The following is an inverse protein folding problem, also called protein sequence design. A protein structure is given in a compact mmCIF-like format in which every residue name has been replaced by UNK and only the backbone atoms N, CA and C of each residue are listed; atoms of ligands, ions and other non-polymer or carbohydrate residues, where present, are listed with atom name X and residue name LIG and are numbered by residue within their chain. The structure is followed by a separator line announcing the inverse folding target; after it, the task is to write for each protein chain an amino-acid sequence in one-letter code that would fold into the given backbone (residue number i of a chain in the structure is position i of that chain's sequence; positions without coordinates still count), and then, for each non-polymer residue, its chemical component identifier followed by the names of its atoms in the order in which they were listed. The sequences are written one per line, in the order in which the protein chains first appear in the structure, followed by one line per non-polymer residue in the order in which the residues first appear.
data_IF_425282374699
#
_entry.id   IF_425282374699
#
_cell.length_a   1.000
_cell.length_b   1.000
_cell.length_c   1.000
_cell.angle_alpha   90.00
_cell.angle_beta   90.00
_cell.angle_gamma   90.00
#
_symmetry.space_group_name_H-M   'P 1'
#
loop_
_entity.id
_entity.type
_entity.pdbx_description
1 polymer ?
#
# COMPACT_ATOMS: atom_id res chain seq x y z
N UNK A 1 -14.38 8.58 7.14
CA UNK A 1 -14.84 8.86 8.30
C UNK A 1 -15.89 10.14 8.43
N UNK A 2 -16.66 9.98 8.51
CA UNK A 2 -18.01 11.38 8.68
C UNK A 2 -17.74 12.14 7.77
N UNK A 3 -18.00 11.63 6.35
CA UNK A 3 -17.82 12.35 5.36
C UNK A 3 -16.88 13.36 5.21
N UNK A 4 -15.77 12.89 5.33
CA UNK A 4 -14.40 13.70 5.31
C UNK A 4 -13.72 13.36 4.50
N UNK A 5 -13.14 14.12 3.23
CA UNK A 5 -11.60 13.01 2.46
C UNK A 5 -10.78 13.47 2.70
N UNK A 6 -9.15 12.67 3.26
CA UNK A 6 -8.09 12.60 3.80
C UNK A 6 -7.45 12.85 2.41
N UNK A 7 -6.76 13.24 2.01
CA UNK A 7 -5.67 13.27 0.62
C UNK A 7 -4.21 13.16 1.72
N UNK A 8 -2.96 12.65 0.91
CA UNK A 8 -2.16 12.65 0.89
C UNK A 8 -1.42 13.95 0.05
N UNK A 9 -0.68 14.78 -0.44
CA UNK A 9 0.02 15.63 -0.81
C UNK A 9 1.27 15.48 -1.10
N UNK A 10 1.99 15.14 -2.04
CA UNK A 10 2.76 14.10 -2.03
C UNK A 10 3.79 15.09 -2.79
N UNK A 11 5.13 15.88 -2.34
CA UNK A 11 6.05 16.85 -2.75
C UNK A 11 7.19 16.11 -2.56
N UNK A 12 7.25 14.85 -1.84
CA UNK A 12 8.72 14.24 -2.14
C UNK A 12 8.99 13.41 -3.47
N UNK A 13 7.71 12.76 -3.98
CA UNK A 13 7.96 11.73 -4.93
C UNK A 13 8.51 12.54 -6.56
N UNK A 14 9.31 12.29 -7.30
CA UNK A 14 9.79 10.86 -7.19
C UNK A 14 10.63 10.41 -6.16
N UNK A 15 11.77 11.39 -5.28
CA UNK A 15 12.87 11.16 -4.84
C UNK A 15 12.72 11.27 -2.88
N UNK A 16 12.91 10.42 -2.74
CA UNK A 16 13.16 10.61 -0.52
C UNK A 16 13.69 11.67 -0.65
N UNK A 17 14.07 12.58 0.41
CA UNK A 17 14.60 13.59 0.40
C UNK A 17 15.19 13.06 1.78
N UNK A 18 16.41 14.20 2.63
CA UNK A 18 17.90 13.93 3.88
C UNK A 18 16.36 14.09 4.83
N UNK A 19 16.82 13.08 5.77
CA UNK A 19 16.02 12.65 7.19
C UNK A 19 15.60 14.87 7.62
N UNK A 20 14.50 15.07 7.87
CA UNK A 20 13.88 16.18 9.05
C UNK A 20 13.84 16.92 7.77
N UNK A 21 13.70 16.59 6.49
CA UNK A 21 13.63 17.40 5.05
C UNK A 21 12.04 17.56 4.10
N UNK A 22 11.42 16.69 4.74
CA UNK A 22 10.17 16.09 4.19
C UNK A 22 8.86 17.29 4.15
N UNK A 23 8.68 16.78 2.83
CA UNK A 23 7.55 18.36 2.71
C UNK A 23 6.05 17.82 1.85
N UNK A 24 5.79 16.26 2.49
CA UNK A 24 4.66 15.71 2.24
C UNK A 24 3.94 15.87 3.22
N UNK A 25 2.41 16.38 3.02
CA UNK A 25 1.37 16.64 4.22
C UNK A 25 0.03 15.40 3.87
N UNK A 26 -0.31 15.28 4.88
CA UNK A 26 -1.88 15.20 5.08
C UNK A 26 -3.05 15.94 5.13
N UNK A 27 -4.00 16.22 4.36
CA UNK A 27 -4.99 17.07 4.13
C UNK A 27 -6.28 16.35 4.97
N UNK A 28 -7.11 17.52 5.31
CA UNK A 28 -8.81 16.51 5.22
C UNK A 28 -9.64 18.12 4.54
N UNK A 29 -10.42 17.67 3.75
CA UNK A 29 -11.27 18.28 3.39
C UNK A 29 -12.97 18.34 3.72
N UNK A 30 -13.60 19.00 4.14
CA UNK A 30 -15.14 18.49 4.89
C UNK A 30 -16.07 19.15 4.03
N UNK A 31 -16.85 18.91 3.55
CA UNK A 31 -18.07 19.35 2.82
C UNK A 31 -19.18 19.55 4.12
N UNK A 32 -19.55 20.90 5.03
CA UNK A 32 -20.34 21.06 5.84
C UNK A 32 -21.60 21.34 5.52
N UNK A 33 -22.14 21.47 4.49
CA UNK A 33 -23.77 21.24 4.13
C UNK A 33 -24.41 20.19 3.28
N UNK A 34 -22.88 19.53 2.55
CA UNK A 34 -23.43 18.30 1.98
C UNK A 34 -23.93 18.53 0.73
N UNK A 35 -23.45 20.06 -0.20
CA UNK A 35 -24.08 20.53 -1.10
C UNK A 35 -22.98 19.44 -2.69
N UNK A 36 -22.19 18.97 -1.99
CA UNK A 36 -20.90 18.54 -2.75
C UNK A 36 -19.18 19.07 -3.04
N UNK A 37 -18.91 20.08 -2.48
CA UNK A 37 -18.64 20.95 -2.70
C UNK A 37 -17.69 20.95 -1.04
N UNK A 38 -16.30 21.31 -0.96
CA UNK A 38 -15.57 21.28 0.15
C UNK A 38 -15.30 22.90 0.37
N UNK A 39 -15.97 23.40 1.60
CA UNK A 39 -15.75 24.49 1.70
C UNK A 39 -14.39 25.06 2.64
N UNK A 40 -14.07 23.63 3.61
CA UNK A 40 -12.87 23.56 4.17
C UNK A 40 -11.87 22.45 3.95
N UNK A 41 -10.24 22.88 4.20
CA UNK A 41 -9.08 22.51 4.21
C UNK A 41 -8.18 22.56 5.55
N UNK A 42 -8.03 21.71 5.80
CA UNK A 42 -7.44 21.44 7.03
C UNK A 42 -5.71 20.79 7.03
N UNK A 43 -4.78 21.22 6.81
CA UNK A 43 -3.67 20.52 7.29
C UNK A 43 -3.62 19.39 9.13
N UNK A 44 -4.04 18.33 8.43
CA UNK A 44 -3.50 17.45 9.25
C UNK A 44 -2.07 16.87 10.30
N UNK A 45 -1.11 17.01 9.16
CA UNK A 45 0.25 16.76 9.18
C UNK A 45 1.08 16.96 8.14
N UNK A 46 2.27 17.86 8.54
CA UNK A 46 3.33 17.72 7.40
C UNK A 46 4.33 17.50 7.93
N UNK A 47 5.81 17.61 6.84
CA UNK A 47 7.17 17.44 7.03
C UNK A 47 7.16 15.76 7.11
N UNK A 48 6.26 14.87 6.23
CA UNK A 48 6.82 13.51 5.90
C UNK A 48 7.24 13.34 4.73
N UNK A 49 7.73 12.20 4.43
CA UNK A 49 8.97 12.24 3.69
C UNK A 49 8.31 10.63 2.56
N UNK A 50 8.27 10.87 1.33
CA UNK A 50 7.69 10.01 0.20
C UNK A 50 6.29 9.11 0.47
N UNK A 51 5.51 9.71 1.04
CA UNK A 51 4.46 9.09 1.49
C UNK A 51 3.47 8.71 0.19
N UNK A 52 3.54 7.14 0.75
CA UNK A 52 2.59 6.03 -1.01
C UNK A 52 1.72 5.24 -0.14
N UNK A 53 0.99 5.33 1.27
CA UNK A 53 0.11 4.84 1.95
C UNK A 53 -0.50 5.22 2.67
N UNK A 54 -1.81 5.54 2.92
CA UNK A 54 -2.67 6.14 4.36
C UNK A 54 -3.77 5.34 4.05
N UNK A 55 -4.27 5.24 5.48
CA UNK A 55 -5.55 4.71 5.57
C UNK A 55 -5.76 5.72 7.22
N UNK A 56 -7.30 5.59 7.53
CA UNK A 56 -7.86 6.40 8.84
C UNK A 56 -8.23 5.40 9.35
N UNK A 57 -8.37 5.35 10.73
CA UNK A 57 -8.94 4.00 11.34
C UNK A 57 -8.09 3.81 12.77
N UNK A 58 -8.51 3.02 13.76
CA UNK A 58 -8.42 2.69 14.97
C UNK A 58 -7.56 3.96 15.69
N UNK A 59 -8.17 4.94 15.72
CA UNK A 59 -8.02 6.15 16.23
C UNK A 59 -6.51 6.88 15.81
N UNK A 60 -6.64 6.81 15.00
CA UNK A 60 -5.52 7.67 13.97
C UNK A 60 -5.26 7.65 12.54
N UNK A 61 -4.39 7.70 12.18
CA UNK A 61 -4.11 7.80 10.86
C UNK A 61 -2.26 6.94 10.33
N UNK A 62 -2.60 5.70 9.46
CA UNK A 62 -1.58 4.72 9.44
C UNK A 62 -0.85 5.03 8.34
N UNK A 63 0.50 5.41 8.08
CA UNK A 63 0.55 6.08 6.60
C UNK A 63 1.95 4.99 6.64
N UNK A 64 2.23 4.60 5.37
CA UNK A 64 3.26 4.25 4.46
C UNK A 64 4.11 5.30 3.96
N UNK A 65 5.28 5.36 4.22
CA UNK A 65 6.66 6.62 4.30
C UNK A 65 7.51 5.76 3.98
N UNK A 66 8.00 5.03 2.91
CA UNK A 66 9.13 4.13 3.55
C UNK A 66 10.92 4.38 3.88
N UNK A 67 11.27 4.10 4.72
CA UNK A 67 11.19 2.52 4.84
C UNK A 67 10.11 2.59 6.03
N UNK A 68 9.32 3.48 6.55
CA UNK A 68 8.20 3.34 7.37
C UNK A 68 7.00 2.71 7.41
N UNK A 69 6.55 2.24 8.38
CA UNK A 69 5.04 2.17 8.43
C UNK A 69 4.84 3.26 9.76
N UNK A 70 3.98 4.27 10.22
CA UNK A 70 3.98 5.16 10.86
C UNK A 70 2.78 5.42 11.30
N UNK A 71 2.24 5.30 12.66
CA UNK A 71 0.96 5.52 12.89
C UNK A 71 0.64 7.26 14.01
N UNK A 72 -0.13 7.83 13.37
CA UNK A 72 -0.16 9.15 13.77
C UNK A 72 -1.46 9.33 14.75
N UNK A 73 -1.52 9.27 16.28
CA UNK A 73 -3.44 9.41 17.04
C UNK A 73 -4.14 10.43 16.77
N UNK A 74 -4.91 10.45 17.04
CA UNK A 74 -5.87 11.36 16.49
C UNK A 74 -7.27 10.57 17.15
N UNK A 75 -7.15 10.39 18.79
CA UNK A 75 -8.14 9.23 19.41
C UNK A 75 -9.37 10.16 19.64
N UNK A 76 -9.42 11.15 19.79
CA UNK A 76 -10.77 12.04 20.17
C UNK A 76 -11.08 12.62 18.94
N UNK A 77 -10.69 12.13 17.81
CA UNK A 77 -11.12 12.52 16.30
C UNK A 77 -11.65 14.04 15.70
N UNK A 78 -10.55 14.98 16.74
CA UNK A 78 -10.70 16.40 16.62
C UNK A 78 -10.18 16.58 15.32
N UNK A 79 -9.31 16.00 14.47
CA UNK A 79 -8.52 15.92 13.20
C UNK A 79 -7.41 16.77 13.89
N UNK A 80 -6.53 16.48 14.76
CA UNK A 80 -5.23 16.81 15.02
C UNK A 80 -4.41 15.99 15.64
N UNK A 81 -3.11 15.63 15.16
CA UNK A 81 -2.43 14.81 16.13
C UNK A 81 -2.42 14.96 17.35
N UNK A 82 -3.10 13.82 18.33
CA UNK A 82 -2.57 13.94 20.03
C UNK A 82 -1.03 13.71 20.40
N UNK A 83 -0.63 13.00 19.36
CA UNK A 83 0.91 13.18 19.71
C UNK A 83 1.67 13.18 18.32
N UNK A 84 3.63 12.80 18.22
CA UNK A 84 4.07 12.84 17.44
C UNK A 84 4.02 11.82 16.68
N UNK A 85 4.34 11.33 15.41
CA UNK A 85 4.30 9.97 14.18
C UNK A 85 5.08 9.16 15.14
N UNK A 86 4.18 7.37 15.59
CA UNK A 86 4.74 6.45 15.62
C UNK A 86 5.20 5.90 15.26
N UNK A 87 6.91 5.07 14.83
CA UNK A 87 7.03 4.08 14.11
C UNK A 87 6.67 2.70 14.38
N UNK A 88 5.94 1.84 13.67
CA UNK A 88 5.20 0.66 14.14
C UNK A 88 6.11 -0.24 13.62
N UNK A 89 6.39 -0.12 12.51
CA UNK A 89 7.61 -0.80 11.13
C UNK A 89 8.93 0.27 11.00
N UNK A 90 10.10 -0.66 10.34
CA UNK A 90 10.41 -0.35 9.25
C UNK A 90 11.42 -1.15 8.82
N UNK A 91 12.42 -0.91 7.48
CA UNK A 91 12.90 -1.79 6.46
C UNK A 91 11.53 -2.20 5.32
N UNK A 92 10.85 -1.21 5.15
CA UNK A 92 10.67 -1.61 3.55
C UNK A 92 11.56 -0.68 2.53
N UNK A 93 11.80 -2.02 1.58
CA UNK A 93 12.52 -1.04 0.71
C UNK A 93 11.72 0.09 0.05
N UNK A 94 13.01 1.09 -1.01
CA UNK A 94 12.29 2.23 -1.37
C UNK A 94 13.19 2.56 -2.62
N UNK A 95 13.96 1.16 -3.19
CA UNK A 95 14.98 1.66 -4.06
C UNK A 95 14.12 2.06 -5.41
N UNK A 96 13.21 1.74 -5.84
CA UNK A 96 12.14 2.20 -6.74
C UNK A 96 11.03 2.91 -6.04
N UNK A 97 11.11 4.22 -6.11
CA UNK A 97 9.92 4.61 -5.59
C UNK A 97 7.97 4.82 -5.99
N UNK A 98 8.64 4.28 -7.55
CA UNK A 98 7.07 4.15 -8.17
C UNK A 98 6.44 2.71 -7.70
N UNK A 99 6.91 1.86 -6.31
CA UNK A 99 6.66 1.13 -5.93
C UNK A 99 6.74 0.67 -4.62
N UNK A 100 6.68 1.75 -4.07
CA UNK A 100 6.92 1.52 -2.13
C UNK A 100 5.81 0.59 -1.57
N UNK A 101 5.73 1.15 -0.34
CA UNK A 101 4.56 0.25 0.56
C UNK A 101 3.30 1.52 0.06
N UNK A 102 2.20 0.08 -0.47
CA UNK A 102 1.15 1.42 -0.59
C UNK A 102 -0.29 0.77 -0.71
N UNK A 103 -1.35 1.05 -1.08
CA UNK A 103 -2.66 1.08 -1.02
C UNK A 103 -3.71 0.31 -0.43
N UNK A 104 -3.12 1.30 1.18
CA UNK A 104 -3.72 0.85 2.68
C UNK A 104 -5.22 0.62 2.58
N UNK A 105 -5.60 -0.46 2.94
CA UNK A 105 -6.79 -0.84 3.33
C UNK A 105 -7.04 -1.53 4.84
N UNK A 106 -8.63 -1.44 5.42
CA UNK A 106 -8.79 -2.41 6.28
C UNK A 106 -9.38 -3.69 5.88
N UNK A 107 -9.22 -4.43 6.05
CA UNK A 107 -9.74 -6.04 5.48
C UNK A 107 -11.16 -5.95 6.83
N UNK A 108 -11.76 -7.56 6.27
CA UNK A 108 -12.95 -7.36 6.99
C UNK A 108 -12.57 -8.47 8.38
N UNK A 109 -11.13 -8.74 8.17
CA UNK A 109 -10.85 -9.09 9.73
C UNK A 109 -10.48 -8.40 10.17
N UNK A 110 -10.53 -6.71 10.35
CA UNK A 110 -9.78 -5.95 10.82
C UNK A 110 -8.22 -5.75 11.07
N UNK A 111 -7.82 -6.41 10.03
CA UNK A 111 -6.35 -6.05 9.96
C UNK A 111 -5.91 -4.71 8.94
N UNK A 112 -5.13 -4.15 9.00
CA UNK A 112 -4.49 -3.64 7.60
C UNK A 112 -3.64 -4.01 7.09
N UNK A 113 -4.11 -4.33 5.45
CA UNK A 113 -3.50 -5.00 4.33
C UNK A 113 -3.06 -3.24 3.22
N UNK A 114 -1.63 -4.20 2.98
CA UNK A 114 -1.09 -3.11 1.96
C UNK A 114 0.00 -3.97 0.91
N UNK A 115 -0.16 -3.53 0.17
CA UNK A 115 0.86 -3.83 -0.94
C UNK A 115 2.21 -3.39 -0.98
N UNK A 116 3.27 -4.07 -1.85
CA UNK A 116 4.88 -3.77 -1.96
C UNK A 116 5.36 -3.47 -3.57
N UNK A 117 5.24 -3.14 -4.00
CA UNK A 117 6.01 -3.66 -5.61
C UNK A 117 7.32 -4.07 -5.55
N UNK A 118 7.52 -4.52 -6.99
CA UNK A 118 8.70 -6.09 -7.39
C UNK A 118 10.39 -5.48 -6.87
N UNK A 119 10.60 -3.95 -7.02
CA UNK A 119 11.78 -3.85 -7.23
C UNK A 119 12.65 -3.22 -5.83
N UNK A 120 11.85 -3.67 -5.02
CA UNK A 120 11.67 -3.00 -3.54
C UNK A 120 12.21 -4.42 -2.20
N UNK A 121 13.63 -4.56 -2.41
CA UNK A 121 14.12 -5.43 -1.32
C UNK A 121 13.50 -4.98 0.11
N UNK A 122 13.31 -5.95 0.84
CA UNK A 122 12.44 -5.09 1.95
C UNK A 122 12.75 -6.46 3.21
N UNK A 123 13.45 -5.98 4.24
CA UNK A 123 13.93 -6.31 5.85
C UNK A 123 12.68 -6.01 6.96
N UNK A 124 11.72 -6.16 6.86
CA UNK A 124 10.08 -5.46 7.73
C UNK A 124 10.67 -6.32 9.05
N UNK A 125 10.51 -4.96 9.97
CA UNK A 125 10.60 -6.04 11.68
C UNK A 125 10.16 -4.54 12.16
N UNK A 126 10.30 -4.74 13.71
CA UNK A 126 10.17 -3.53 14.86
C UNK A 126 11.10 -2.54 14.81
N UNK A 127 11.13 -1.57 15.17
CA UNK A 127 12.35 -0.51 14.91
C UNK A 127 13.38 -1.21 16.11
N UNK A 128 14.80 -0.83 15.60
CA UNK A 128 15.72 -2.00 16.71
C UNK A 128 15.73 -3.37 16.18
N UNK A 129 14.86 -3.98 15.92
CA UNK A 129 14.54 -5.52 15.55
C UNK A 129 15.99 -6.15 14.67
N UNK A 130 16.73 -7.10 15.05
CA UNK A 130 17.82 -7.78 14.57
C UNK A 130 17.35 -8.47 13.26
N UNK A 131 18.54 -8.65 12.04
CA UNK A 131 17.93 -9.03 11.08
C UNK A 131 17.27 -10.32 10.97
N UNK A 132 17.98 -11.06 12.05
CA UNK A 132 16.95 -12.37 12.47
C UNK A 132 15.65 -12.28 12.45
N UNK A 133 15.07 -11.38 13.43
CA UNK A 133 13.69 -11.01 13.66
C UNK A 133 12.72 -10.42 12.29
N UNK A 134 13.68 -10.00 11.49
CA UNK A 134 12.87 -9.35 10.31
C UNK A 134 12.10 -10.17 9.17
N UNK A 135 10.96 -10.16 8.46
CA UNK A 135 10.93 -10.91 7.27
C UNK A 135 11.25 -9.97 6.00
N UNK A 136 11.57 -10.86 5.10
CA UNK A 136 11.84 -10.68 3.85
C UNK A 136 10.15 -10.47 3.26
N UNK A 137 10.51 -9.35 1.94
CA UNK A 137 9.55 -8.89 1.09
C UNK A 137 10.40 -8.37 0.03
N UNK A 138 10.14 -9.03 -1.21
CA UNK A 138 10.38 -8.53 -2.21
C UNK A 138 9.23 -7.81 -3.23
N UNK A 139 7.98 -8.21 -3.26
CA UNK A 139 7.16 -7.86 -3.68
C UNK A 139 6.02 -8.99 -2.98
N UNK A 140 4.92 -8.35 -2.81
CA UNK A 140 3.51 -8.87 -2.17
C UNK A 140 2.59 -8.14 -1.57
N UNK A 141 1.07 -8.72 -0.68
CA UNK A 141 0.47 -8.49 0.16
C UNK A 141 1.39 -8.61 1.48
N UNK A 142 0.81 -7.80 2.28
CA UNK A 142 1.36 -7.76 3.73
C UNK A 142 0.29 -7.03 4.60
N UNK A 143 -0.17 -7.64 5.68
CA UNK A 143 -0.98 -6.88 6.99
C UNK A 143 -0.46 -6.62 8.18
N UNK A 144 -0.75 -5.63 8.65
CA UNK A 144 -0.50 -5.24 10.23
C UNK A 144 -1.61 -5.75 11.08
N UNK A 145 -1.46 -6.12 11.91
CA UNK A 145 -2.72 -6.26 13.43
C UNK A 145 -2.70 -4.93 13.93
N UNK A 146 -3.44 -4.16 13.90
CA UNK A 146 -3.86 -2.99 14.99
C UNK A 146 -3.38 -2.61 16.21
N UNK A 147 -3.65 -4.28 16.79
CA UNK A 147 -4.21 -4.04 18.48
C UNK A 147 -2.72 -4.87 18.59
N UNK A 148 -2.91 -6.24 18.20
CA UNK A 148 -1.60 -7.27 18.66
C UNK A 148 -0.11 -6.87 18.02
N UNK A 149 0.10 -5.77 17.34
CA UNK A 149 0.89 -5.43 16.48
C UNK A 149 1.75 -6.67 16.00
N UNK A 150 1.34 -7.13 15.46
CA UNK A 150 1.87 -8.39 14.76
C UNK A 150 1.50 -8.12 12.81
N UNK A 151 2.80 -8.62 12.63
CA UNK A 151 2.83 -8.22 10.89
C UNK A 151 3.48 -9.74 9.85
N UNK A 152 2.46 -9.37 9.05
CA UNK A 152 2.78 -10.69 8.76
C UNK A 152 2.54 -10.48 6.77
N UNK A 153 3.29 -11.14 6.27
CA UNK A 153 2.87 -11.53 5.10
C UNK A 153 2.09 -12.05 4.25
N UNK A 154 0.86 -11.85 3.88
CA UNK A 154 -0.27 -12.50 3.28
C UNK A 154 -0.09 -13.65 2.00
N UNK A 155 0.84 -12.71 1.04
CA UNK A 155 0.85 -13.30 0.01
C UNK A 155 2.06 -12.87 -0.88
N UNK A 156 2.84 -13.85 -1.63
CA UNK A 156 4.29 -13.28 -2.16
C UNK A 156 4.20 -12.88 -3.53
N UNK A 157 5.08 -12.15 -4.32
CA UNK A 157 5.43 -12.05 -5.89
C UNK A 157 4.18 -10.90 -6.36
N UNK A 158 3.70 -10.70 -7.75
CA UNK A 158 3.08 -9.58 -8.21
C UNK A 158 3.86 -8.90 -9.25
N UNK A 159 3.67 -8.04 -9.30
CA UNK A 159 4.50 -6.80 -10.64
C UNK A 159 3.72 -5.42 -10.27
N UNK A 160 4.74 -4.82 -8.89
CA UNK A 160 4.56 -3.35 -9.41
C UNK A 160 2.31 -3.05 -9.03
N UNK A 161 2.26 -3.85 -7.95
CA UNK A 161 1.12 -3.56 -7.53
C UNK A 161 0.78 -1.99 -7.02
N UNK A 162 -0.74 -1.58 -7.57
CA UNK A 162 -1.30 -0.93 -7.30
C UNK A 162 -2.77 -0.57 -6.98
N UNK A 163 -3.54 -1.80 -6.23
CA UNK A 163 -4.84 -1.42 -5.86
C UNK A 163 -4.86 -2.83 -4.85
N UNK A 164 -5.31 -2.67 -3.84
CA UNK A 164 -5.75 -3.79 -2.96
C UNK A 164 -7.20 -3.20 -2.53
N UNK A 165 -8.27 -4.15 -3.18
CA UNK A 165 -9.31 -4.56 -2.34
C UNK A 165 -10.22 -5.74 -1.73
N UNK A 166 -11.15 -5.97 -1.60
CA UNK A 166 -11.57 -7.37 -1.65
C UNK A 166 -13.74 -6.99 -2.13
N UNK A 167 -13.70 -8.57 -2.53
CA UNK A 167 -15.33 -8.52 -2.68
C UNK A 167 -15.86 -8.76 -1.76
N UNK A 168 -17.68 -8.98 -2.05
CA UNK A 168 -18.43 -9.11 -0.65
C UNK A 168 -18.29 -10.31 -0.39
N UNK A 169 -17.81 -11.09 -0.36
CA UNK A 169 -17.21 -12.29 0.21
C UNK A 169 -15.93 -12.07 1.19
N UNK A 170 -15.28 -11.21 1.13
CA UNK A 170 -13.83 -11.18 1.88
C UNK A 170 -12.82 -11.75 1.25
N UNK A 171 -12.83 -11.86 -0.37
CA UNK A 171 -12.05 -12.23 -1.25
C UNK A 171 -10.72 -11.52 -1.90
N UNK A 172 -9.34 -11.12 -1.17
CA UNK A 172 -8.90 -10.29 -1.50
C UNK A 172 -8.38 -10.27 -3.28
N UNK A 173 -8.20 -9.18 -3.92
CA UNK A 173 -7.81 -8.83 -4.96
C UNK A 173 -7.15 -7.48 -5.15
N UNK A 174 -5.70 -8.17 -5.93
CA UNK A 174 -4.84 -6.91 -6.58
C UNK A 174 -4.57 -6.19 -7.91
N UNK A 175 -4.33 -5.62 -8.10
CA UNK A 175 -4.15 -4.80 -9.41
C UNK A 175 -2.24 -4.87 -9.95
N UNK A 176 -1.93 -4.93 -10.74
CA UNK A 176 -0.61 -4.86 -11.25
C UNK A 176 -0.24 -4.46 -12.51
N UNK A 177 0.53 -3.80 -12.99
CA UNK A 177 1.24 -2.90 -13.93
C UNK A 177 1.56 -3.79 -15.27
N UNK A 178 1.77 -4.98 -14.66
CA UNK A 178 1.74 -6.05 -15.85
C UNK A 178 1.22 -7.70 -16.00
N UNK A 179 0.37 -7.75 -16.87
CA UNK A 179 0.02 -9.09 -17.07
C UNK A 179 1.06 -10.00 -18.14
N UNK A 180 1.45 -10.86 -17.47
CA UNK A 180 2.25 -12.49 -18.26
C UNK A 180 1.27 -13.08 -18.78
N UNK A 181 1.51 -13.09 -19.83
CA UNK A 181 0.71 -14.94 -20.61
C UNK A 181 -0.50 -14.82 -21.05
N UNK A 182 -0.79 -13.78 -21.01
CA UNK A 182 -2.36 -13.61 -21.71
C UNK A 182 -2.99 -13.40 -20.29
N UNK A 183 -3.42 -13.55 -19.31
CA UNK A 183 -3.72 -13.23 -17.84
C UNK A 183 -3.91 -11.77 -17.55
N UNK A 184 -5.19 -11.39 -17.31
CA UNK A 184 -5.34 -9.87 -16.75
C UNK A 184 -4.51 -9.89 -15.13
N UNK A 185 -4.57 -8.28 -15.30
CA UNK A 185 -3.42 -7.49 -13.84
C UNK A 185 -4.17 -7.45 -13.06
N UNK A 186 -5.52 -8.23 -12.84
CA UNK A 186 -6.18 -8.20 -11.57
C UNK A 186 -5.79 -9.56 -11.20
N UNK A 187 -5.37 -9.98 -9.80
CA UNK A 187 -5.00 -11.37 -9.52
C UNK A 187 -5.94 -11.48 -8.24
N UNK A 188 -6.46 -12.40 -7.75
CA UNK A 188 -7.54 -13.46 -6.66
C UNK A 188 -6.28 -13.78 -5.63
N UNK A 189 -6.16 -12.70 -4.73
CA UNK A 189 -4.88 -13.07 -4.08
C UNK A 189 -5.35 -14.03 -2.46
N UNK A 190 -4.69 -15.49 -2.22
CA UNK A 190 -4.99 -16.16 -1.31
C UNK A 190 -4.31 -15.90 -0.43
N UNK A 191 -4.34 -16.29 1.11
CA UNK A 191 -3.46 -16.24 1.97
C UNK A 191 -2.32 -17.31 1.71
N UNK A 192 -1.07 -17.06 2.23
CA UNK A 192 0.31 -17.79 1.63
C UNK A 192 0.24 -18.25 0.21
N UNK A 193 -0.68 -17.71 -0.71
CA UNK A 193 -0.20 -17.36 -2.13
C UNK A 193 1.17 -17.22 -2.63
N UNK A 194 1.79 -17.74 -3.58
CA UNK A 194 3.06 -17.26 -4.43
C UNK A 194 2.39 -16.86 -6.03
N UNK A 195 2.82 -15.70 -6.25
CA UNK A 195 2.34 -15.17 -7.67
C UNK A 195 3.62 -14.94 -8.40
N UNK A 196 3.69 -15.40 -10.02
CA UNK A 196 4.47 -15.03 -10.21
C UNK A 196 5.11 -13.61 -10.00
N UNK A 197 6.59 -12.85 -10.14
CA UNK A 197 7.04 -11.50 -10.19
C UNK A 197 8.02 -11.68 -11.21
N UNK A 198 8.47 -10.13 -12.03
CA UNK A 198 9.24 -10.22 -12.97
C UNK A 198 11.23 -10.03 -12.61
N UNK A 199 11.20 -10.33 -11.49
CA UNK A 199 12.96 -10.66 -10.71
C UNK A 199 13.23 -11.58 -10.00
N UNK A 200 12.43 -12.38 -9.77
CA UNK A 200 12.26 -12.97 -8.74
C UNK A 200 11.73 -14.43 -8.41
N UNK A 201 12.14 -15.59 -9.94
CA UNK A 201 11.37 -16.82 -9.27
C UNK A 201 11.75 -17.52 -8.19
N UNK A 202 12.55 -17.39 -7.22
CA UNK A 202 13.00 -18.27 -6.40
C UNK A 202 11.67 -17.82 -5.04
N UNK A 203 11.11 -16.60 -4.68
CA UNK A 203 10.36 -16.41 -3.96
C UNK A 203 9.03 -17.44 -4.42
N UNK A 204 9.01 -17.98 -5.55
CA UNK A 204 7.38 -18.74 -5.79
C UNK A 204 7.99 -19.44 -6.28
N UNK A 205 8.06 -20.88 -5.06
CA UNK A 205 8.37 -22.48 -5.36
C UNK A 205 7.41 -23.09 -6.01
N UNK A 206 6.00 -21.72 -5.78
CA UNK A 206 5.04 -22.62 -6.18
C UNK A 206 3.87 -21.67 -7.25
N UNK A 207 4.41 -20.89 -8.17
CA UNK A 207 3.79 -20.12 -8.98
C UNK A 207 2.03 -19.92 -9.20
N UNK A 208 1.24 -19.37 -8.31
CA UNK A 208 -0.22 -19.56 -8.83
C UNK A 208 -0.60 -19.07 -10.34
N UNK A 209 -1.37 -19.21 -10.78
CA UNK A 209 -1.84 -18.65 -11.45
C UNK A 209 -2.77 -17.20 -11.51
N UNK A 210 -2.40 -16.14 -12.09
CA UNK A 210 -3.12 -14.71 -11.89
C UNK A 210 -4.68 -15.47 -12.34
N UNK A 211 -5.53 -14.16 -11.60
CA UNK A 211 -7.07 -14.30 -12.09
C UNK A 211 -7.45 -14.21 -13.56
N UNK A 212 -8.31 -14.89 -14.21
CA UNK A 212 -8.44 -14.44 -15.48
C UNK A 212 -8.91 -13.06 -15.73
N UNK A 213 -8.66 -12.44 -17.34
CA UNK A 213 -9.19 -11.01 -17.07
C UNK A 213 -11.05 -11.09 -16.74
N UNK A 214 -11.50 -10.05 -16.68
CA UNK A 214 -12.89 -9.91 -16.27
C UNK A 214 -13.34 -9.37 -17.84
N UNK A 215 -12.96 -9.08 -18.79
CA UNK A 215 -13.34 -8.76 -20.29
C UNK A 215 -12.97 -10.14 -21.02
N UNK A 216 -13.62 -10.96 -21.12
CA UNK A 216 -13.53 -12.21 -22.06
C UNK A 216 -12.88 -11.95 -23.88
N UNK A 217 -13.13 -10.45 -24.00
CA UNK A 217 -13.19 -10.13 -25.31
C UNK A 217 -11.61 -9.48 -25.69
N UNK A 218 -11.18 -9.11 -24.50
CA UNK A 218 -9.53 -8.09 -24.23
C UNK A 218 -8.97 -9.13 -25.00
N UNK A 219 -8.57 -9.63 -26.25
CA UNK A 219 -7.75 -11.00 -27.12
C UNK A 219 -6.13 -10.16 -27.63
N UNK A 220 -5.86 -8.68 -26.86
CA UNK A 220 -4.94 -7.94 -27.18
C UNK A 220 -3.92 -7.09 -26.60
N UNK A 221 -4.93 -7.91 -25.08
CA UNK A 221 -4.41 -6.88 -23.61
C UNK A 221 -2.70 -7.14 -23.55
N UNK A 222 -2.14 -8.08 -23.61
CA UNK A 222 -0.74 -8.54 -23.66
C UNK A 222 -0.13 -7.47 -24.54
N UNK A 223 -0.28 -7.28 -25.99
CA UNK A 223 -0.21 -6.68 -27.12
C UNK A 223 -0.51 -4.72 -26.42
N UNK A 224 -1.41 -4.24 -25.25
CA UNK A 224 -1.59 -3.13 -24.87
C UNK A 224 -0.87 -2.83 -23.59
N UNK A 225 -0.56 -3.67 -23.02
CA UNK A 225 0.48 -3.66 -21.85
C UNK A 225 2.36 -3.25 -22.38
N UNK A 226 2.06 -4.74 -23.44
CA UNK A 226 3.17 -4.04 -24.03
C UNK A 226 3.61 -2.66 -24.80
N UNK A 227 2.69 -2.32 -25.08
CA UNK A 227 3.16 -1.29 -26.44
C UNK A 227 2.81 -0.17 -25.59
N UNK A 228 2.13 0.40 -24.59
CA UNK A 228 2.85 1.34 -23.30
C UNK A 228 3.27 1.19 -22.35
N UNK A 229 4.31 0.22 -22.06
CA UNK A 229 5.51 0.02 -21.01
C UNK A 229 5.02 -0.70 -19.70
N UNK A 230 3.85 0.28 -19.11
CA UNK A 230 2.84 -0.75 -18.27
C UNK A 230 1.58 -0.78 -18.68
N UNK A 231 0.95 -1.37 -18.08
CA UNK A 231 -0.48 -2.52 -18.31
C UNK A 231 -1.37 -1.07 -17.68
N UNK A 232 -2.22 -0.45 -18.67
CA UNK A 232 -3.61 -0.32 -17.90
C UNK A 232 -4.40 -1.40 -17.13
N UNK A 233 -4.29 -1.35 -16.23
CA UNK A 233 -4.82 -2.54 -15.37
C UNK A 233 -6.76 -1.95 -15.09
#
# INVERSE_FOLDING_TARGET
ARGRLWIVEGHCYPQKRPAGEGLDRILIFSDEDNDGHFESRKVFVEGLNLVSGMQVGHGGVWIGAAPQLLFIPDRDGDDQPDGPAEVLLDGFGYADTHETVNSFMWGPDGWLYGNQGVFNASRIGKPGAPDSQRVGLGAGVWRYHPVRHQFEVFAHGGSNQWGLDYDQHGQLFITHCRSYWGQGSTTHVIQNGHYWNQINGSYAPFVSANALPFQPGLKNYLLASARYGHGEG
#
